data_IF_816275900266
#
_entry.id   IF_816275900266
#
_cell.length_a   1.000
_cell.length_b   1.000
_cell.length_c   1.000
_cell.angle_alpha   90.00
_cell.angle_beta   90.00
_cell.angle_gamma   90.00
#
_symmetry.space_group_name_H-M   'P 1'
#
loop_
_entity.id
_entity.type
_entity.pdbx_description
1 polymer ?
#
# COMPACT_ATOMS: atom_id res chain seq x y z
N UNK A 1 -14.50 -0.56 4.43
CA UNK A 1 -13.03 -1.49 4.21
C UNK A 1 -13.40 -3.22 4.53
N UNK A 2 -12.89 -4.35 3.97
CA UNK A 2 -13.52 -5.71 4.39
C UNK A 2 -12.51 -5.82 5.35
N UNK A 3 -12.92 -6.81 6.06
CA UNK A 3 -12.23 -7.24 7.56
C UNK A 3 -10.86 -7.72 7.04
N UNK A 4 -10.66 -8.31 5.98
CA UNK A 4 -9.42 -9.03 5.93
C UNK A 4 -8.37 -7.66 4.67
N UNK A 5 -9.03 -6.58 4.73
CA UNK A 5 -8.13 -5.56 4.46
C UNK A 5 -7.89 -5.03 5.66
N UNK A 6 -8.14 -4.53 6.54
CA UNK A 6 -7.83 -4.02 7.59
C UNK A 6 -7.06 -5.23 8.38
N UNK A 7 -7.32 -6.31 8.41
CA UNK A 7 -5.96 -7.27 9.03
C UNK A 7 -4.55 -7.28 8.31
N UNK A 8 -4.56 -7.32 6.91
CA UNK A 8 -3.28 -6.95 6.20
C UNK A 8 -2.62 -5.86 6.52
N UNK A 9 -3.31 -4.26 6.39
CA UNK A 9 -2.74 -3.22 6.30
C UNK A 9 -3.40 -2.31 7.81
N UNK A 10 -3.89 -2.99 8.66
CA UNK A 10 -3.96 -2.06 10.06
C UNK A 10 -2.49 -1.46 10.31
N UNK A 11 -1.42 -2.12 10.02
CA UNK A 11 -0.01 -1.53 10.27
C UNK A 11 0.13 -0.30 9.90
N UNK A 12 -0.39 0.01 8.73
CA UNK A 12 0.13 0.80 7.83
C UNK A 12 -0.75 2.49 8.35
N UNK A 13 -2.31 1.83 8.95
CA UNK A 13 -2.91 3.03 9.80
C UNK A 13 -2.19 3.12 11.03
N UNK A 14 -1.62 2.55 11.50
CA UNK A 14 -0.87 2.60 12.67
C UNK A 14 0.42 3.57 12.78
N UNK A 15 1.25 2.99 11.60
CA UNK A 15 2.42 4.55 11.41
C UNK A 15 2.05 5.39 10.46
N UNK A 16 1.40 5.23 9.48
CA UNK A 16 0.78 6.22 9.10
C UNK A 16 -0.71 7.31 8.77
N UNK A 17 -1.01 6.82 9.79
CA UNK A 17 -2.31 7.20 10.28
C UNK A 17 -3.30 6.77 9.20
N UNK A 18 -4.60 7.24 9.59
CA UNK A 18 -6.03 6.49 9.07
C UNK A 18 -6.06 7.49 7.30
N UNK A 19 -5.66 8.62 7.31
CA UNK A 19 -5.24 9.32 6.34
C UNK A 19 -4.20 9.25 4.99
N UNK A 20 -3.59 8.61 6.07
CA UNK A 20 -2.16 7.38 5.16
C UNK A 20 -2.47 6.42 4.27
N UNK A 21 -3.60 5.92 4.94
CA UNK A 21 -3.95 4.43 4.66
C UNK A 21 -5.21 4.62 3.67
N UNK A 22 -6.23 5.39 4.00
CA UNK A 22 -7.14 5.75 2.54
C UNK A 22 -6.12 6.69 1.26
N UNK A 23 -5.32 7.61 1.77
CA UNK A 23 -4.26 8.04 0.34
C UNK A 23 -3.93 6.68 -0.16
N UNK A 24 -3.52 5.67 0.55
CA UNK A 24 -2.80 4.40 -0.65
C UNK A 24 -3.42 3.62 -1.18
N UNK A 25 -4.78 3.74 -0.79
CA UNK A 25 -5.65 2.74 -0.87
C UNK A 25 -6.39 3.34 -2.14
N UNK A 26 -6.60 4.62 -2.29
CA UNK A 26 -7.28 5.62 -3.47
C UNK A 26 -5.90 6.00 -4.73
N UNK A 27 -4.22 5.41 -4.41
CA UNK A 27 -3.26 5.53 -5.44
C UNK A 27 -3.55 4.32 -6.42
N UNK A 28 -3.07 4.82 -7.92
CA UNK A 28 -2.78 4.26 -8.72
C UNK A 28 -1.20 4.32 -9.28
N UNK A 29 -0.29 3.40 -9.20
CA UNK A 29 1.02 3.26 -9.43
C UNK A 29 1.52 2.95 -10.66
N UNK A 30 2.35 3.23 -11.10
CA UNK A 30 2.82 2.58 -12.54
C UNK A 30 4.32 2.50 -12.22
N UNK A 31 5.04 1.20 -12.95
CA UNK A 31 6.30 0.93 -12.81
C UNK A 31 6.37 0.49 -13.88
N UNK A 32 7.69 1.23 -14.25
CA UNK A 32 8.68 1.20 -15.85
C UNK A 32 9.37 0.52 -15.64
N UNK A 33 9.87 -0.67 -16.14
CA UNK A 33 10.44 -1.91 -15.81
C UNK A 33 10.50 -2.64 -14.82
N UNK A 34 10.20 -3.96 -14.86
CA UNK A 34 9.93 -5.04 -13.66
C UNK A 34 11.69 -5.54 -13.72
N UNK A 35 12.49 -5.28 -13.78
CA UNK A 35 14.35 -5.76 -13.31
C UNK A 35 14.26 -5.42 -12.62
N UNK A 36 15.65 -6.02 -11.81
CA UNK A 36 15.78 -6.20 -10.34
C UNK A 36 15.28 -5.08 -9.36
N UNK A 37 15.47 -3.52 -9.94
CA UNK A 37 14.73 -2.89 -9.25
C UNK A 37 13.58 -1.88 -9.14
N UNK A 38 13.03 -2.75 -10.16
CA UNK A 38 11.40 -2.60 -10.03
C UNK A 38 10.70 -3.50 -9.84
N UNK A 39 11.68 -5.31 -9.58
CA UNK A 39 10.91 -6.10 -9.08
C UNK A 39 11.24 -6.17 -7.77
N UNK A 40 12.25 -5.68 -7.55
CA UNK A 40 12.53 -5.97 -5.71
C UNK A 40 13.69 -7.12 -5.74
N UNK A 41 14.28 -7.16 -6.42
CA UNK A 41 15.00 -8.54 -6.54
C UNK A 41 16.21 -8.52 -5.55
#
# INVERSE_FOLDING_TARGET
>A
MSMDYERRFGGIARLYGQSGLDRFAAAHICVVGIGGVGSWG
#
